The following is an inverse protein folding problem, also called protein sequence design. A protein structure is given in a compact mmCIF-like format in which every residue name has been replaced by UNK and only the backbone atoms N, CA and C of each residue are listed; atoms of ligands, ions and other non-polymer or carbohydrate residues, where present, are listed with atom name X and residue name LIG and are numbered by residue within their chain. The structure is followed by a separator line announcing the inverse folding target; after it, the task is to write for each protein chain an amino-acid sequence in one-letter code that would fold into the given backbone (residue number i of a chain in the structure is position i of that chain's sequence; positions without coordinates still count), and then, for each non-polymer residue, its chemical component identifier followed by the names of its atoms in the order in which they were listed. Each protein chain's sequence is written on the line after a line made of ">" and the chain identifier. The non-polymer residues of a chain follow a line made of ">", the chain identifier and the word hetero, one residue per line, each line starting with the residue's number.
data_IF_429573824515
#
_entry.id   IF_429573824515
#
_cell.length_a   1.000
_cell.length_b   1.000
_cell.length_c   1.000
_cell.angle_alpha   90.00
_cell.angle_beta   90.00
_cell.angle_gamma   90.00
#
_symmetry.space_group_name_H-M   'P 1'
#
loop_
_entity.id
_entity.type
_entity.pdbx_description
1 polymer ?
#
# COMPACT_ATOMS: atom_id res chain seq x y z
N UNK A 1 -1.01 -51.57 -28.68
CA UNK A 1 -0.72 -51.37 -27.48
C UNK A 1 -2.29 -51.38 -26.73
N UNK A 2 -2.29 -52.21 -25.44
CA UNK A 2 -3.34 -52.38 -24.77
C UNK A 2 -3.08 -51.22 -23.62
N UNK A 3 -4.07 -50.25 -24.04
CA UNK A 3 -4.32 -49.26 -23.11
C UNK A 3 -4.93 -49.52 -21.70
N UNK A 4 -4.04 -49.83 -20.90
CA UNK A 4 -4.40 -49.99 -19.21
C UNK A 4 -5.61 -49.11 -18.39
N UNK A 5 -6.81 -48.60 -18.78
CA UNK A 5 -7.39 -48.61 -18.45
C UNK A 5 -7.19 -47.87 -16.81
N UNK A 6 -7.57 -46.96 -16.46
CA UNK A 6 -7.74 -46.61 -14.89
C UNK A 6 -8.68 -47.50 -13.98
N UNK A 7 -8.49 -47.98 -13.20
CA UNK A 7 -9.60 -48.66 -12.01
C UNK A 7 -10.56 -47.57 -11.35
N UNK A 8 -11.87 -48.14 -11.19
CA UNK A 8 -12.43 -46.61 -10.44
C UNK A 8 -12.37 -46.68 -8.81
N UNK A 9 -11.44 -47.99 -8.22
CA UNK A 9 -10.74 -47.24 -7.48
C UNK A 9 -9.78 -46.61 -7.12
N UNK A 10 -8.96 -46.83 -7.94
CA UNK A 10 -7.89 -45.65 -8.20
C UNK A 10 -8.76 -44.14 -7.97
N UNK A 11 -9.74 -44.12 -9.27
CA UNK A 11 -10.01 -42.88 -8.73
C UNK A 11 -10.87 -42.57 -7.67
N UNK A 12 -11.86 -43.29 -6.74
CA UNK A 12 -12.44 -42.98 -5.76
C UNK A 12 -11.22 -42.36 -4.94
N UNK A 13 -9.75 -43.13 -4.58
CA UNK A 13 -8.87 -42.84 -3.53
C UNK A 13 -8.02 -41.44 -3.51
N UNK A 14 -8.19 -41.24 -4.96
CA UNK A 14 -7.45 -40.17 -5.24
C UNK A 14 -8.06 -38.61 -5.12
N UNK A 15 -9.68 -38.78 -5.42
CA UNK A 15 -10.41 -37.73 -4.90
C UNK A 15 -10.63 -37.27 -3.81
N UNK A 16 -10.64 -39.01 -2.31
CA UNK A 16 -10.51 -38.81 -0.99
C UNK A 16 -9.39 -38.28 -0.89
N UNK A 17 -8.48 -38.36 -1.24
CA UNK A 17 -7.11 -37.62 -0.62
C UNK A 17 -6.87 -36.64 -0.54
N UNK A 18 -7.48 -35.91 -2.18
CA UNK A 18 -7.59 -34.46 -2.28
C UNK A 18 -8.63 -33.81 -1.80
N UNK A 19 -9.19 -34.48 -1.15
CA UNK A 19 -10.84 -33.65 -0.08
C UNK A 19 -9.58 -33.31 0.94
N UNK A 20 -9.28 -34.53 1.61
CA UNK A 20 -8.29 -34.29 3.18
C UNK A 20 -7.39 -33.59 3.00
N UNK A 21 -6.24 -33.53 1.91
CA UNK A 21 -5.94 -32.12 1.81
C UNK A 21 -6.51 -30.77 1.44
N UNK A 22 -7.49 -30.70 0.83
CA UNK A 22 -7.99 -29.26 0.75
C UNK A 22 -8.48 -28.84 2.12
N UNK A 23 -8.68 -29.72 2.91
CA UNK A 23 -9.51 -29.36 4.40
C UNK A 23 -8.17 -28.95 5.10
N UNK A 24 -7.53 -29.36 4.86
CA UNK A 24 -6.34 -28.80 5.60
C UNK A 24 -5.64 -27.89 5.07
N UNK A 25 -5.32 -27.92 4.02
CA UNK A 25 -4.73 -26.41 2.81
C UNK A 25 -5.46 -25.02 3.50
N UNK A 26 -6.83 -24.81 3.34
CA UNK A 26 -7.75 -24.32 3.26
C UNK A 26 -7.21 -23.09 4.28
N UNK A 27 -7.27 -23.40 5.70
CA UNK A 27 -6.90 -22.69 6.72
C UNK A 27 -5.65 -21.93 6.70
N UNK A 28 -4.53 -22.53 6.50
CA UNK A 28 -3.22 -22.12 6.45
C UNK A 28 -3.31 -21.25 5.20
N UNK A 29 -3.57 -21.59 3.95
CA UNK A 29 -3.74 -20.48 3.24
C UNK A 29 -4.04 -19.24 2.91
N UNK A 30 -5.30 -19.28 4.09
CA UNK A 30 -5.91 -17.84 4.27
C UNK A 30 -5.08 -16.88 5.17
N UNK A 31 -4.40 -17.65 5.81
CA UNK A 31 -3.23 -17.13 7.13
C UNK A 31 -1.77 -16.71 6.24
N UNK A 32 -1.48 -17.32 4.88
CA UNK A 32 0.04 -17.09 4.14
C UNK A 32 -0.89 -15.95 3.61
N UNK A 33 -2.27 -15.34 3.54
CA UNK A 33 -2.32 -14.43 2.67
C UNK A 33 -2.76 -12.95 2.93
N UNK A 34 -3.07 -13.17 4.50
CA UNK A 34 -2.82 -12.00 5.46
C UNK A 34 -1.49 -11.62 6.04
N UNK A 35 -0.42 -12.54 6.40
CA UNK A 35 0.90 -12.51 6.56
C UNK A 35 1.30 -11.42 5.89
N UNK A 36 1.31 -12.15 4.00
CA UNK A 36 1.85 -11.70 2.85
C UNK A 36 1.61 -10.14 2.75
N UNK A 37 0.13 -9.64 3.39
CA UNK A 37 0.20 -8.02 2.77
C UNK A 37 0.54 -7.67 4.00
N UNK A 38 0.64 -7.96 5.33
CA UNK A 38 1.34 -7.57 6.44
C UNK A 38 3.23 -7.43 6.13
N UNK A 39 3.55 -8.16 5.91
CA UNK A 39 4.58 -8.11 4.70
C UNK A 39 4.91 -7.15 3.98
N UNK A 40 4.07 -7.12 3.09
CA UNK A 40 4.15 -6.61 1.70
C UNK A 40 4.19 -4.69 2.06
N UNK A 41 3.06 -4.35 3.57
CA UNK A 41 2.42 -2.85 3.84
C UNK A 41 3.88 -2.46 4.28
N UNK A 42 4.65 -3.54 5.58
CA UNK A 42 6.02 -3.07 5.88
C UNK A 42 6.71 -2.70 5.07
N UNK A 43 6.97 -3.48 4.30
CA UNK A 43 7.97 -3.13 3.19
C UNK A 43 7.85 -1.82 2.68
N UNK A 44 6.61 -1.80 2.26
CA UNK A 44 6.06 -0.41 1.89
C UNK A 44 6.51 1.03 2.34
N UNK A 45 6.13 0.64 3.89
CA UNK A 45 5.76 2.12 5.17
C UNK A 45 7.80 2.26 5.04
N UNK A 46 8.49 1.33 5.28
CA UNK A 46 9.98 1.06 5.10
C UNK A 46 10.30 1.66 3.86
N UNK A 47 10.15 1.38 2.72
CA UNK A 47 10.50 1.99 1.71
C UNK A 47 9.94 3.37 1.69
N UNK A 48 8.82 3.94 2.08
CA UNK A 48 8.64 5.09 1.97
C UNK A 48 9.65 5.79 3.14
N UNK A 49 9.87 5.51 3.97
CA UNK A 49 10.49 6.11 5.41
C UNK A 49 11.64 6.38 4.48
N UNK A 50 12.46 4.98 4.23
CA UNK A 50 13.76 5.68 3.56
C UNK A 50 13.63 6.43 2.26
N UNK A 51 12.82 6.47 1.55
CA UNK A 51 12.21 7.40 0.76
C UNK A 51 12.36 9.03 0.89
N UNK A 52 11.33 9.40 2.17
CA UNK A 52 11.40 10.42 2.31
C UNK A 52 12.77 10.80 3.07
N UNK A 53 13.81 10.11 3.70
CA UNK A 53 15.25 10.49 4.13
C UNK A 53 15.66 10.83 2.41
N UNK A 54 15.72 10.46 1.66
CA UNK A 54 16.34 10.27 0.63
C UNK A 54 16.16 11.78 -0.14
N UNK A 55 14.36 11.96 -0.13
CA UNK A 55 13.95 13.21 -1.17
C UNK A 55 14.67 14.42 -0.02
N UNK A 56 14.63 14.28 1.48
CA UNK A 56 15.31 15.29 2.30
C UNK A 56 16.73 15.82 1.61
N UNK A 57 17.38 14.49 2.07
CA UNK A 57 18.84 14.95 2.02
C UNK A 57 18.90 15.38 0.33
N UNK A 58 18.10 14.85 -0.63
CA UNK A 58 18.36 16.03 -1.65
C UNK A 58 18.00 17.30 -1.89
N UNK A 59 16.65 17.69 -1.30
CA UNK A 59 16.08 18.95 -0.87
C UNK A 59 17.16 20.08 -0.29
N UNK A 60 18.11 19.42 0.35
CA UNK A 60 19.21 20.32 0.94
C UNK A 60 19.98 20.82 0.40
N UNK A 61 20.35 19.73 -0.68
CA UNK A 61 21.78 20.16 -1.64
C UNK A 61 21.13 21.09 -2.43
N UNK A 62 19.83 20.66 -2.60
CA UNK A 62 19.14 21.64 -3.59
C UNK A 62 18.38 23.40 -3.43
N UNK A 63 18.97 23.43 -1.65
CA UNK A 63 18.76 24.37 -1.26
C UNK A 63 16.94 24.88 -1.24
N UNK A 64 15.90 23.54 -1.34
CA UNK A 64 14.49 23.64 -1.12
C UNK A 64 14.18 23.19 0.21
N UNK A 65 14.30 23.62 1.09
CA UNK A 65 13.96 23.48 2.27
C UNK A 65 13.15 24.38 3.35
N UNK A 66 12.67 25.35 2.79
CA UNK A 66 11.54 26.43 2.48
C UNK A 66 10.41 25.73 2.93
N UNK A 67 9.25 26.00 3.45
CA UNK A 67 8.03 25.87 3.55
C UNK A 67 7.23 25.27 1.73
N UNK A 68 7.60 25.94 1.39
CA UNK A 68 7.43 25.27 -0.56
C UNK A 68 8.85 25.34 -0.98
N UNK A 69 9.02 23.69 -1.69
CA UNK A 69 9.94 23.46 -2.58
C UNK A 69 9.66 22.47 -3.85
N UNK A 70 10.75 22.26 -4.98
CA UNK A 70 10.72 21.33 -5.69
C UNK A 70 12.13 20.76 -5.41
N UNK A 71 11.56 19.62 -5.38
CA UNK A 71 12.98 18.43 -5.59
C UNK A 71 12.81 17.51 -7.04
N UNK A 72 13.82 18.41 -8.13
CA UNK A 72 14.06 17.27 -9.01
C UNK A 72 14.85 15.83 -8.70
N UNK A 73 14.08 14.70 -9.01
CA UNK A 73 14.60 13.37 -8.32
C UNK A 73 15.07 12.57 -9.27
N UNK A 74 15.62 13.30 -10.60
CA UNK A 74 16.52 12.62 -11.70
C UNK A 74 15.53 12.22 -12.74
N UNK A 75 14.35 11.95 -12.90
CA UNK A 75 13.72 11.20 -13.77
C UNK A 75 12.31 12.12 -14.47
N UNK A 76 12.59 13.25 -14.58
CA UNK A 76 12.20 14.26 -14.93
C UNK A 76 10.94 14.80 -14.39
N UNK A 77 10.56 14.38 -13.25
CA UNK A 77 9.70 14.82 -12.72
C UNK A 77 9.64 15.01 -11.05
N UNK A 78 9.44 16.53 -11.15
CA UNK A 78 9.43 17.35 -9.78
C UNK A 78 8.93 17.07 -8.53
N UNK A 79 9.05 16.46 -7.39
CA UNK A 79 8.42 16.35 -6.28
C UNK A 79 8.14 17.40 -5.83
N UNK A 80 6.71 17.71 -5.21
CA UNK A 80 6.49 19.09 -4.72
C UNK A 80 7.04 18.64 -2.93
N UNK A 81 7.57 20.07 -2.35
CA UNK A 81 8.38 19.19 -0.85
C UNK A 81 7.25 20.88 0.16
N UNK A 82 7.29 20.25 1.20
CA UNK A 82 6.88 21.42 2.40
C UNK A 82 8.01 21.09 3.61
N UNK A 83 8.59 21.91 4.05
CA UNK A 83 10.01 21.95 4.81
C UNK A 83 11.12 21.11 4.17
N UNK A 84 11.37 20.90 3.37
CA UNK A 84 12.21 20.16 2.31
C UNK A 84 11.76 18.50 2.45
N UNK A 85 10.83 18.03 3.08
CA UNK A 85 9.90 16.73 2.74
C UNK A 85 8.79 16.85 1.33
N UNK A 86 8.66 15.42 1.30
CA UNK A 86 7.84 15.17 -0.24
C UNK A 86 6.22 15.38 0.20
N UNK A 87 5.57 16.76 -0.25
CA UNK A 87 4.34 17.46 0.01
C UNK A 87 3.43 16.30 -0.70
N UNK A 88 2.55 15.95 0.45
CA UNK A 88 1.06 15.51 -0.27
C UNK A 88 -0.36 16.19 -0.03
N UNK A 89 -0.33 17.29 0.07
CA UNK A 89 -1.33 17.98 0.99
C UNK A 89 -2.13 18.82 0.00
N UNK A 90 -1.51 18.50 -0.89
CA UNK A 90 -2.39 19.78 -2.30
C UNK A 90 -1.97 19.28 -4.04
N UNK A 91 -3.09 19.19 -4.43
CA UNK A 91 -3.41 19.10 -5.85
C UNK A 91 -4.41 17.25 -6.19
N UNK A 92 -3.86 17.09 -7.53
CA UNK A 92 -4.56 15.88 -7.86
C UNK A 92 -3.78 14.83 -7.52
N UNK A 93 -4.69 13.99 -6.77
CA UNK A 93 -4.35 12.56 -5.81
C UNK A 93 -3.31 11.74 -7.04
N UNK A 94 -3.69 11.76 -8.34
CA UNK A 94 -3.48 10.76 -9.61
C UNK A 94 -1.85 10.91 -9.92
N UNK A 95 -1.63 13.05 -9.56
CA UNK A 95 -0.52 13.33 -9.82
C UNK A 95 0.50 12.97 -8.66
N UNK A 96 -0.04 12.67 -7.66
CA UNK A 96 0.75 12.63 -5.95
C UNK A 96 1.08 10.89 -6.62
N UNK A 97 0.34 10.10 -6.64
CA UNK A 97 0.44 8.50 -7.51
C UNK A 97 1.85 8.66 -8.24
N UNK A 98 2.24 9.21 -9.54
CA UNK A 98 2.92 9.39 -10.35
C UNK A 98 4.05 9.71 -9.78
N UNK A 99 3.90 10.44 -9.07
CA UNK A 99 5.78 11.07 -8.53
C UNK A 99 6.03 10.07 -7.49
N UNK A 100 4.57 9.08 -6.67
CA UNK A 100 5.04 8.26 -6.23
C UNK A 100 5.40 7.20 -6.53
N UNK A 101 4.75 6.67 -7.66
CA UNK A 101 5.43 5.36 -8.48
C UNK A 101 7.01 6.12 -9.13
N UNK A 102 7.34 6.90 -9.47
CA UNK A 102 8.49 7.79 -10.15
C UNK A 102 9.54 7.35 -8.98
N UNK A 103 9.92 7.55 -8.01
CA UNK A 103 9.82 8.02 -6.28
C UNK A 103 10.28 6.42 -6.06
N UNK A 104 9.24 6.07 -5.43
CA UNK A 104 9.44 4.45 -4.80
C UNK A 104 9.40 3.09 -5.16
N UNK A 105 9.52 3.53 -6.70
CA UNK A 105 8.95 2.16 -7.86
C UNK A 105 7.50 1.41 -7.12
N UNK A 106 6.77 1.97 -6.55
CA UNK A 106 5.69 1.33 -5.87
C UNK A 106 4.56 1.32 -6.89
N UNK A 107 3.74 0.32 -7.11
CA UNK A 107 2.23 0.04 -7.57
C UNK A 107 1.18 0.74 -6.73
N UNK A 108 0.87 2.12 -7.02
CA UNK A 108 -0.01 2.50 -5.93
C UNK A 108 -1.52 3.16 -7.29
N UNK A 109 -2.65 2.87 -6.92
CA UNK A 109 -3.35 3.37 -7.39
C UNK A 109 -4.40 4.00 -6.59
N UNK A 110 -5.42 5.30 -7.12
CA UNK A 110 -5.80 6.18 -6.80
C UNK A 110 -7.43 4.90 -6.44
N UNK A 111 -8.01 5.58 -5.06
CA UNK A 111 -9.32 4.76 -4.60
C UNK A 111 -10.35 5.41 -6.13
N UNK A 112 -10.76 6.32 -5.95
CA UNK A 112 -11.28 7.24 -6.58
C UNK A 112 -11.73 6.85 -8.39
N UNK A 113 -10.57 6.46 -8.89
CA UNK A 113 -10.94 6.02 -9.92
C UNK A 113 -10.62 4.79 -10.43
N UNK A 114 -10.05 3.68 -9.53
CA UNK A 114 -9.81 2.82 -9.42
C UNK A 114 -10.98 1.65 -8.83
N UNK A 115 -12.10 2.15 -8.87
CA UNK A 115 -13.17 1.42 -8.02
C UNK A 115 -13.72 0.17 -8.20
N UNK A 116 -13.42 -0.02 -9.84
CA UNK A 116 -13.79 -2.10 -10.36
C UNK A 116 -12.47 -2.70 -9.93
N UNK A 117 -11.12 -2.12 -9.54
CA UNK A 117 -10.05 -2.56 -9.95
C UNK A 117 -9.73 -4.16 -8.94
N UNK A 118 -8.88 -5.36 -9.11
CA UNK A 118 -9.02 -6.41 -8.11
C UNK A 118 -8.75 -5.81 -6.97
N UNK A 119 -9.23 -6.36 -5.36
CA UNK A 119 -9.06 -5.63 -4.72
C UNK A 119 -7.81 -5.80 -3.64
N UNK A 120 -7.02 -6.45 -4.30
CA UNK A 120 -5.49 -6.68 -4.15
C UNK A 120 -3.82 -5.55 -4.56
N UNK A 121 -4.64 -4.62 -5.33
CA UNK A 121 -3.96 -3.60 -5.03
C UNK A 121 -3.39 -2.38 -4.45
N UNK A 122 -2.13 -1.97 -3.99
CA UNK A 122 -1.91 -0.77 -3.03
C UNK A 122 -3.09 0.03 -3.50
N UNK A 123 -3.65 0.87 -2.72
CA UNK A 123 -5.08 2.09 -2.56
C UNK A 123 -4.42 3.00 -2.18
N UNK A 124 -3.90 3.90 -2.70
CA UNK A 124 -3.65 5.33 -1.73
C UNK A 124 -4.68 6.30 -2.40
N UNK A 125 -5.60 6.93 -0.71
CA UNK A 125 -6.42 7.61 -0.88
C UNK A 125 -6.42 8.81 0.31
N UNK A 126 -7.15 10.03 0.00
CA UNK A 126 -7.03 10.93 1.24
C UNK A 126 -7.87 10.94 2.37
N UNK A 127 -7.83 11.22 3.85
CA UNK A 127 -8.49 11.10 4.58
C UNK A 127 -8.02 12.54 5.24
N UNK A 128 -9.32 13.50 5.74
CA UNK A 128 -9.26 14.03 6.59
C UNK A 128 -8.57 14.27 8.04
N UNK A 129 -9.10 13.15 8.38
CA UNK A 129 -8.75 12.12 10.06
C UNK A 129 -7.97 11.34 9.30
N UNK A 130 -6.48 10.78 10.37
CA UNK A 130 -6.08 9.50 10.10
C UNK A 130 -6.90 9.12 11.31
N UNK A 131 -6.56 7.83 11.84
CA UNK A 131 -6.75 6.65 12.82
C UNK A 131 -6.81 7.28 14.46
N UNK A 132 -5.26 7.80 14.50
CA UNK A 132 -4.75 8.42 15.26
C UNK A 132 -5.60 10.06 15.93
N UNK A 133 -6.29 10.13 14.47
CA UNK A 133 -7.11 11.84 14.78
C UNK A 133 -5.76 12.56 14.45
N UNK A 134 -4.75 12.18 13.87
CA UNK A 134 -3.96 13.32 12.83
C UNK A 134 -4.77 14.09 11.88
N UNK A 135 -4.60 15.32 11.43
CA UNK A 135 -5.41 15.84 10.31
C UNK A 135 -4.69 15.73 9.12
N UNK A 136 -5.28 15.75 7.97
CA UNK A 136 -5.10 15.83 6.45
C UNK A 136 -3.87 14.60 6.33
N UNK A 137 -4.05 13.68 6.43
CA UNK A 137 -3.23 12.29 6.38
C UNK A 137 -3.77 11.48 4.64
N UNK A 138 -2.86 11.42 4.25
CA UNK A 138 -2.56 10.15 3.09
C UNK A 138 -2.42 8.97 3.26
N UNK A 139 -3.50 7.97 3.13
CA UNK A 139 -3.43 6.67 3.30
C UNK A 139 -3.57 5.49 2.28
N UNK A 140 -2.47 4.66 2.52
CA UNK A 140 -2.19 3.92 1.85
C UNK A 140 -3.01 2.25 2.52
N UNK A 141 -3.48 1.26 1.63
CA UNK A 141 -4.23 -0.01 2.31
C UNK A 141 -4.60 -0.54 1.07
N UNK A 142 -4.89 -1.98 1.12
CA UNK A 142 -5.79 -2.99 -0.06
C UNK A 142 -7.08 -2.73 0.17
N UNK A 143 -7.43 -2.48 -0.90
CA UNK A 143 -9.14 -2.26 -1.12
C UNK A 143 -9.43 -3.60 -0.77
N UNK A 144 -9.73 -5.37 -0.56
CA UNK A 144 -9.94 -6.31 0.10
C UNK A 144 -10.02 -5.72 1.32
N UNK A 145 -9.23 -5.05 1.98
CA UNK A 145 -10.04 -4.78 3.37
C UNK A 145 -10.72 -3.67 3.86
N UNK A 146 -11.28 -3.36 2.79
CA UNK A 146 -12.23 -2.08 2.78
C UNK A 146 -14.13 -3.16 3.16
N UNK A 147 -14.31 -3.00 4.22
CA UNK A 147 -15.80 -3.37 4.19
C UNK A 147 -16.61 -3.07 3.55
N UNK A 148 -17.18 -3.93 2.26
CA UNK A 148 -18.14 -3.21 1.32
C UNK A 148 -19.44 -2.45 1.71
N UNK A 149 -19.72 -1.44 1.53
CA UNK A 149 -20.97 -0.79 1.82
C UNK A 149 -20.73 0.55 2.61
N UNK A 150 -19.79 0.62 3.09
CA UNK A 150 -19.45 2.25 4.16
C UNK A 150 -18.43 3.00 3.10
N UNK A 151 -19.13 4.06 2.99
CA UNK A 151 -18.66 5.35 3.00
C UNK A 151 -18.01 5.78 3.88
N UNK A 152 -16.98 6.28 4.02
CA UNK A 152 -16.22 6.24 5.36
C UNK A 152 -15.64 5.01 5.86
N UNK A 153 -15.80 3.88 5.91
CA UNK A 153 -14.83 2.76 5.62
C UNK A 153 -13.81 3.08 6.35
N UNK A 154 -13.76 2.61 8.23
CA UNK A 154 -12.75 2.17 9.20
C UNK A 154 -11.41 1.26 8.27
N UNK A 155 -10.94 1.39 7.43
CA UNK A 155 -9.63 0.94 7.12
C UNK A 155 -8.89 0.28 8.16
N UNK A 156 -8.89 -0.95 8.65
CA UNK A 156 -8.12 -1.61 10.29
C UNK A 156 -6.97 -1.75 9.74
N UNK A 157 -6.36 -2.26 8.32
CA UNK A 157 -5.02 -2.48 7.89
C UNK A 157 -4.77 -1.19 6.91
N UNK A 158 -3.84 -0.44 7.41
CA UNK A 158 -3.09 1.02 6.97
C UNK A 158 -1.85 1.22 7.07
N UNK A 159 -1.74 1.92 6.25
CA UNK A 159 0.11 2.78 6.43
C UNK A 159 -0.32 4.61 5.95
N UNK A 160 -0.47 5.46 7.14
CA UNK A 160 -0.34 6.81 6.99
C UNK A 160 0.25 7.07 7.06
N UNK A 161 0.51 8.38 5.94
CA UNK A 161 1.64 9.92 5.69
C UNK A 161 1.40 10.72 6.61
N UNK A 162 1.68 11.80 6.96
CA UNK A 162 1.15 13.20 7.61
C UNK A 162 2.06 13.94 6.97
N UNK A 163 2.20 15.08 6.23
CA UNK A 163 3.15 15.51 6.03
C UNK A 163 3.93 16.91 6.96
N UNK A 164 4.93 17.36 6.93
CA UNK A 164 5.44 18.15 7.36
C UNK A 164 4.50 19.27 7.61
N UNK A 165 5.28 20.18 8.98
CA UNK A 165 4.73 21.42 9.33
C UNK A 165 5.96 22.32 9.70
N UNK A 166 5.64 23.28 9.97
CA UNK A 166 7.22 24.42 9.92
C UNK A 166 7.59 23.94 11.48
N UNK A 167 7.26 22.85 12.10
CA UNK A 167 7.56 22.29 13.74
C UNK A 167 7.77 21.06 13.70
N UNK A 168 7.74 20.43 12.89
CA UNK A 168 7.21 18.90 12.92
C UNK A 168 7.56 18.17 11.46
N UNK A 169 8.83 17.24 11.43
CA UNK A 169 9.20 15.78 10.77
C UNK A 169 8.31 15.41 10.22
N UNK A 170 7.87 14.92 8.42
CA UNK A 170 6.84 14.34 8.42
C UNK A 170 6.49 13.04 9.34
N UNK A 171 5.28 11.96 9.44
CA UNK A 171 5.09 11.27 10.45
C UNK A 171 4.18 9.63 9.46
N UNK A 172 5.16 8.91 9.87
CA UNK A 172 4.71 7.39 8.99
C UNK A 172 4.40 6.81 10.24
N UNK A 173 2.98 6.23 10.35
CA UNK A 173 2.27 5.22 11.12
C UNK A 173 1.55 4.31 10.73
N UNK A 174 2.09 3.09 11.12
CA UNK A 174 2.03 1.89 10.35
C UNK A 174 0.81 1.07 10.98
N UNK A 175 -0.54 0.99 10.75
CA UNK A 175 -1.79 0.02 11.69
C UNK A 175 -1.78 -1.24 10.85
N UNK A 176 -1.49 -2.50 11.92
CA UNK A 176 -1.36 -4.00 10.94
C UNK A 176 -1.82 -4.65 11.80
N UNK A 177 -2.58 -4.53 13.16
CA UNK A 177 -2.82 -5.58 14.26
C UNK A 177 -4.25 -5.43 13.63
N UNK A 178 -4.90 -4.94 12.30
CA UNK A 178 -6.42 -5.31 12.66
C UNK A 178 -6.00 -5.93 11.27
N UNK A 179 -5.61 -6.40 10.48
CA UNK A 179 -5.48 -6.62 9.70
C UNK A 179 -5.35 -8.25 9.29
#
# INVERSE_FOLDING_TARGET
>A
MRVKGFTLIELVVVIVLLGVIAVVAAPRYLDFRVDGKIAAMNNFASALRSGVDLVHAKAIIQGQEGETGKADLGNGTNLDLAYGYPDMSYGNLDSHITKLSGWLNAEVVNRQTNKDWPREVMTMDRSQVGLDGAKRVIQFFFMSDSKAGLVNSKFECMVQYQNATESSTPIITTYLDAC
#
